data_IF_357773768973
#
_entry.id   IF_357773768973
#
_cell.length_a   1.000
_cell.length_b   1.000
_cell.length_c   1.000
_cell.angle_alpha   90.00
_cell.angle_beta   90.00
_cell.angle_gamma   90.00
#
_symmetry.space_group_name_H-M   'P 1'
#
loop_
_entity.id
_entity.type
_entity.pdbx_description
1 polymer ?
#
# COMPACT_ATOMS: atom_id res chain seq x y z
N UNK A 1 1.10 -21.92 8.75
CA UNK A 1 1.30 -21.12 8.07
C UNK A 1 -0.50 -19.96 7.63
N UNK A 2 0.02 -18.71 8.52
CA UNK A 2 -0.99 -17.37 8.23
C UNK A 2 -0.97 -16.47 7.29
N UNK A 3 -1.50 -16.01 6.55
CA UNK A 3 -1.43 -14.30 5.87
C UNK A 3 -1.67 -13.78 6.56
N UNK A 4 -0.77 -12.71 6.74
CA UNK A 4 -0.40 -11.80 7.50
C UNK A 4 -0.18 -10.54 6.56
N UNK A 5 -1.36 -9.26 7.39
CA UNK A 5 -0.47 -7.91 6.68
C UNK A 5 -0.38 -7.12 7.79
N UNK A 6 0.81 -6.44 7.59
CA UNK A 6 1.46 -5.08 8.79
C UNK A 6 1.04 -3.72 7.59
N UNK A 7 0.85 -3.03 8.65
CA UNK A 7 1.01 -1.77 7.37
C UNK A 7 0.80 -0.36 8.12
N UNK A 8 1.66 0.87 7.52
CA UNK A 8 0.78 2.33 7.97
C UNK A 8 0.24 2.91 6.81
N UNK A 9 -0.77 3.21 7.18
CA UNK A 9 -1.56 4.05 5.92
C UNK A 9 -2.14 5.90 6.03
N UNK A 10 -3.28 6.82 5.70
CA UNK A 10 -2.92 7.72 5.66
C UNK A 10 -4.05 7.92 7.05
N UNK A 11 -4.41 6.83 7.72
CA UNK A 11 -5.63 6.87 8.63
C UNK A 11 -4.86 6.77 9.76
N UNK A 12 -3.76 5.52 10.00
CA UNK A 12 -3.15 5.42 10.95
C UNK A 12 -2.22 6.11 11.42
N UNK A 13 -1.33 6.97 10.48
CA UNK A 13 -0.64 7.77 10.87
C UNK A 13 -0.52 8.97 9.90
N UNK A 14 0.36 10.05 10.58
CA UNK A 14 0.32 11.41 9.90
C UNK A 14 1.87 11.02 8.60
N UNK A 15 1.60 12.15 8.36
CA UNK A 15 2.27 11.90 6.97
C UNK A 15 4.20 12.20 7.11
N UNK A 16 4.45 12.78 8.65
CA UNK A 16 6.14 12.82 8.96
C UNK A 16 6.47 11.32 9.48
N UNK A 17 5.63 10.72 9.54
CA UNK A 17 5.60 8.98 10.11
C UNK A 17 5.92 8.16 9.08
N UNK A 18 4.62 8.10 8.25
CA UNK A 18 4.66 7.44 6.71
C UNK A 18 5.66 7.84 5.92
N UNK A 19 6.56 8.85 5.99
CA UNK A 19 7.31 9.24 4.93
C UNK A 19 9.07 8.63 5.55
N UNK A 20 8.51 8.38 6.92
CA UNK A 20 9.92 7.87 6.98
C UNK A 20 10.02 6.09 7.20
N UNK A 21 9.10 5.72 6.34
CA UNK A 21 8.73 4.20 6.30
C UNK A 21 8.72 3.95 4.59
N UNK A 22 9.04 4.77 4.01
CA UNK A 22 8.88 4.70 2.19
C UNK A 22 10.22 3.76 2.14
N UNK A 23 10.11 2.98 0.87
CA UNK A 23 11.01 2.37 0.51
C UNK A 23 11.36 3.31 -0.77
N UNK A 24 12.30 3.09 -0.67
CA UNK A 24 12.94 3.32 -2.18
C UNK A 24 13.06 2.55 -3.16
N UNK A 25 12.48 2.51 -4.07
CA UNK A 25 12.49 1.45 -5.36
C UNK A 25 13.36 0.39 -5.40
N UNK A 26 14.74 1.09 -5.36
CA UNK A 26 16.04 0.20 -5.75
C UNK A 26 16.29 -0.48 -4.83
N UNK A 27 16.02 -0.11 -3.39
CA UNK A 27 16.39 -1.23 -2.25
C UNK A 27 14.97 -1.84 -2.10
N UNK A 28 13.88 -2.12 -2.76
CA UNK A 28 12.73 -3.19 -2.40
C UNK A 28 13.30 -4.33 -2.84
N UNK A 29 14.22 -4.84 -3.63
CA UNK A 29 14.38 -6.31 -3.82
C UNK A 29 15.36 -6.78 -2.38
N UNK A 30 16.40 -5.72 -1.90
CA UNK A 30 17.30 -6.38 -0.68
C UNK A 30 16.39 -6.40 0.23
N UNK A 31 15.39 -4.98 0.27
CA UNK A 31 14.48 -5.81 1.80
C UNK A 31 13.32 -6.66 1.44
N UNK A 32 12.59 -6.72 0.43
CA UNK A 32 12.23 -8.45 0.44
C UNK A 32 12.91 -9.52 0.96
N UNK A 33 14.52 -9.51 0.43
CA UNK A 33 15.28 -10.42 0.76
C UNK A 33 15.39 -10.77 2.11
N UNK A 34 15.91 -9.97 2.50
CA UNK A 34 16.07 -9.53 4.62
C UNK A 34 14.41 -9.94 5.08
N UNK A 35 13.20 -9.44 4.54
CA UNK A 35 11.71 -9.69 5.56
C UNK A 35 11.92 -11.14 5.27
N UNK A 36 12.15 -11.58 4.21
CA UNK A 36 12.10 -13.04 3.92
C UNK A 36 12.84 -14.23 4.65
N UNK A 37 13.96 -13.82 5.18
CA UNK A 37 14.80 -14.30 5.90
C UNK A 37 14.71 -14.47 7.32
N UNK A 38 13.71 -13.61 8.06
CA UNK A 38 13.08 -13.79 9.34
C UNK A 38 12.96 -15.86 9.55
N UNK A 39 12.15 -15.83 10.47
CA UNK A 39 12.10 -16.87 10.93
C UNK A 39 10.78 -17.01 10.35
N UNK A 40 10.32 -18.31 10.04
CA UNK A 40 8.93 -18.73 9.74
C UNK A 40 8.44 -17.96 8.61
N UNK A 41 9.33 -17.11 7.91
CA UNK A 41 8.66 -16.22 6.87
C UNK A 41 8.55 -17.08 5.72
N UNK A 42 7.55 -17.49 4.54
CA UNK A 42 7.74 -17.97 3.13
C UNK A 42 7.46 -17.09 2.24
N UNK A 43 6.66 -16.10 2.28
CA UNK A 43 6.56 -15.82 0.83
C UNK A 43 6.52 -13.91 1.94
N UNK A 44 6.70 -13.31 0.79
CA UNK A 44 6.99 -11.74 1.18
C UNK A 44 6.40 -10.78 -0.18
N UNK A 45 5.57 -10.13 -0.22
CA UNK A 45 5.27 -8.43 -0.95
C UNK A 45 5.75 -7.41 0.10
N UNK A 46 5.99 -6.06 -0.43
CA UNK A 46 6.30 -4.90 0.04
C UNK A 46 5.32 -4.11 -0.81
N UNK A 47 4.61 -3.61 -0.38
CA UNK A 47 3.85 -2.30 -0.96
C UNK A 47 4.11 -0.95 -0.18
N UNK A 48 4.80 0.27 -0.96
CA UNK A 48 5.10 0.90 -0.34
C UNK A 48 4.79 2.27 -1.84
N UNK A 49 3.67 3.06 -1.38
CA UNK A 49 3.76 4.38 -2.28
C UNK A 49 4.01 5.65 -1.15
N UNK A 50 3.23 6.71 -1.34
CA UNK A 50 3.24 8.38 -0.35
C UNK A 50 2.01 8.05 0.66
N UNK A 51 1.39 6.88 -0.24
CA UNK A 51 0.05 7.33 1.52
C UNK A 51 -0.11 5.79 2.16
N UNK A 52 1.19 4.66 2.04
CA UNK A 52 0.77 3.33 2.52
C UNK A 52 2.41 2.75 2.22
N UNK A 53 2.52 1.66 3.99
CA UNK A 53 3.81 1.00 3.34
C UNK A 53 3.23 0.02 4.17
N UNK A 54 3.06 -1.39 3.16
CA UNK A 54 2.37 -2.46 3.77
C UNK A 54 3.02 -3.91 3.26
N UNK A 55 3.28 -4.64 4.73
CA UNK A 55 4.56 -5.76 4.37
C UNK A 55 3.28 -7.13 4.70
N UNK A 56 2.78 -7.66 3.32
CA UNK A 56 2.43 -9.22 3.24
C UNK A 56 3.18 -9.97 3.31
N UNK A 57 2.61 -11.07 4.27
CA UNK A 57 3.70 -12.15 4.52
C UNK A 57 2.82 -13.10 4.60
N UNK A 58 3.53 -14.20 4.27
CA UNK A 58 3.04 -15.63 4.80
C UNK A 58 4.14 -16.41 5.56
N UNK A 59 3.55 -16.81 7.10
CA UNK A 59 4.60 -17.01 8.06
C UNK A 59 3.72 -17.96 8.86
N UNK A 60 4.88 -18.73 9.69
CA UNK A 60 4.39 -19.31 11.18
C UNK A 60 4.33 -18.20 12.23
N UNK A 61 3.62 -17.90 13.05
CA UNK A 61 3.89 -17.18 14.12
C UNK A 61 4.68 -15.69 14.20
N UNK A 62 4.07 -15.44 13.44
CA UNK A 62 4.88 -14.14 13.16
C UNK A 62 3.10 -13.19 13.27
N UNK A 63 3.59 -11.98 13.91
CA UNK A 63 2.54 -10.96 14.30
C UNK A 63 3.13 -9.86 13.74
N UNK A 64 2.30 -8.70 14.35
CA UNK A 64 2.29 -7.31 14.22
C UNK A 64 3.31 -6.72 15.17
N UNK A 65 4.18 -7.06 16.20
CA UNK A 65 5.40 -6.61 16.81
C UNK A 65 6.19 -7.01 15.88
N UNK A 66 6.52 -8.37 15.78
CA UNK A 66 7.65 -8.43 15.20
C UNK A 66 7.92 -8.18 13.44
N UNK A 67 7.00 -7.79 12.56
CA UNK A 67 7.02 -7.14 11.73
C UNK A 67 6.69 -5.37 11.88
N UNK A 68 6.73 -5.27 12.73
CA UNK A 68 6.46 -3.52 13.25
C UNK A 68 8.00 -3.27 13.48
N UNK A 69 8.60 -4.34 14.58
CA UNK A 69 9.91 -4.10 14.54
C UNK A 69 11.20 -4.17 13.52
N UNK A 70 10.41 -5.38 12.63
CA UNK A 70 11.55 -5.63 11.88
C UNK A 70 11.50 -4.17 11.19
N UNK A 71 10.31 -3.62 10.87
CA UNK A 71 10.56 -2.44 9.83
C UNK A 71 10.59 -1.24 10.13
N UNK A 72 11.08 -1.11 12.27
CA UNK A 72 11.54 0.03 12.69
C UNK A 72 12.68 -0.15 12.33
N UNK A 73 13.38 -1.56 12.42
CA UNK A 73 15.01 -1.57 12.31
C UNK A 73 15.65 -1.47 11.28
N UNK A 74 14.89 -1.55 10.00
CA UNK A 74 15.26 -1.60 8.77
C UNK A 74 15.27 0.02 7.88
N UNK A 75 13.92 0.76 8.33
CA UNK A 75 14.26 2.38 8.78
C UNK A 75 15.22 2.90 9.49
N UNK A 76 15.80 2.02 10.47
CA UNK A 76 16.69 2.94 11.41
C UNK A 76 15.91 3.83 12.78
N UNK A 77 14.39 3.87 12.23
CA UNK A 77 13.65 4.66 13.62
C UNK A 77 13.78 4.58 15.10
N UNK A 78 14.01 5.64 15.83
CA UNK A 78 14.22 6.01 17.14
C UNK A 78 13.35 5.75 17.51
N UNK A 79 11.91 5.96 17.13
CA UNK A 79 10.23 5.91 17.91
C UNK A 79 9.91 4.95 17.15
N UNK A 80 9.29 3.75 18.44
CA UNK A 80 8.18 2.83 18.36
C UNK A 80 7.01 3.31 17.26
N UNK A 81 6.52 2.15 16.21
CA UNK A 81 5.66 2.15 15.16
C UNK A 81 4.40 1.91 15.72
N UNK A 82 4.47 1.34 16.76
CA UNK A 82 3.22 0.35 17.40
C UNK A 82 2.04 1.22 17.06
N UNK A 83 1.84 2.28 17.41
CA UNK A 83 0.59 3.17 17.56
C UNK A 83 0.18 3.52 16.38
N UNK A 84 0.68 3.57 15.23
CA UNK A 84 0.76 3.87 13.89
C UNK A 84 0.55 2.18 13.13
N UNK A 85 0.65 1.15 13.38
CA UNK A 85 0.52 0.32 12.72
C UNK A 85 -0.69 -0.48 12.79
N UNK A 86 -1.47 -0.46 11.47
CA UNK A 86 -2.33 -1.46 11.48
C UNK A 86 -2.33 -3.52 11.41
N UNK A 87 -3.16 -4.16 11.62
CA UNK A 87 -2.69 -5.67 11.52
C UNK A 87 -3.97 -6.14 11.20
N UNK A 88 -3.45 -7.53 9.47
CA UNK A 88 -4.77 -7.87 9.26
C UNK A 88 -4.41 -9.13 9.23
N UNK A 89 -5.00 -10.35 9.34
CA UNK A 89 -4.90 -12.09 9.75
C UNK A 89 -5.94 -12.34 8.62
N UNK A 90 -5.58 -14.02 7.40
CA UNK A 90 -6.38 -14.41 6.92
C UNK A 90 -7.43 -13.92 6.45
N UNK A 91 -8.60 -14.27 6.35
CA UNK A 91 -9.98 -13.53 5.90
C UNK A 91 -9.90 -11.47 5.59
N UNK A 92 -9.21 -11.40 7.10
CA UNK A 92 -9.39 -9.58 6.60
C UNK A 92 -7.96 -9.50 6.10
N UNK A 93 -7.07 -10.00 5.92
CA UNK A 93 -5.96 -9.42 5.11
C UNK A 93 -6.52 -9.82 3.53
N UNK A 94 -6.89 -11.07 3.35
CA UNK A 94 -8.15 -10.58 1.80
C UNK A 94 -8.70 -10.01 1.38
N UNK A 95 -9.61 -9.84 2.63
CA UNK A 95 -10.63 -8.29 2.29
C UNK A 95 -10.04 -7.27 1.94
N UNK A 96 -8.67 -6.84 2.79
CA UNK A 96 -8.04 -5.67 2.95
C UNK A 96 -7.36 -5.22 1.38
N UNK A 97 -6.73 -6.87 0.66
CA UNK A 97 -5.78 -6.36 0.06
C UNK A 97 -7.01 -6.23 -1.47
N UNK A 98 -7.85 -6.65 -1.31
CA UNK A 98 -9.39 -6.31 -2.47
C UNK A 98 -9.33 -5.15 -2.29
N UNK A 99 -9.53 -4.35 -0.84
CA UNK A 99 -10.16 -3.29 -0.99
C UNK A 99 -9.34 -2.20 -0.99
N UNK A 100 -7.83 -2.38 -0.62
CA UNK A 100 -7.05 -1.46 -1.30
C UNK A 100 -6.60 -1.63 -3.22
N UNK A 101 -6.15 -2.85 -3.81
CA UNK A 101 -6.39 -3.04 -5.02
C UNK A 101 -7.94 -2.30 -5.79
N UNK A 102 -8.66 -2.06 -5.38
CA UNK A 102 -9.67 -1.55 -5.72
C UNK A 102 -9.98 0.03 -5.77
N UNK A 103 -9.02 0.33 -4.75
CA UNK A 103 -9.16 1.91 -4.51
C UNK A 103 -10.13 2.17 -3.38
N UNK A 104 -10.98 1.36 -2.52
CA UNK A 104 -11.48 1.46 -1.67
C UNK A 104 -11.09 2.31 -0.01
N UNK A 105 -9.65 1.66 -0.16
CA UNK A 105 -8.72 2.14 1.25
C UNK A 105 -7.96 3.53 1.12
N UNK A 106 -8.34 3.98 -0.36
CA UNK A 106 -7.07 4.93 -0.94
C UNK A 106 -7.88 6.30 -0.54
N UNK A 107 -7.01 7.11 -0.54
CA UNK A 107 -7.12 8.93 0.27
C UNK A 107 -8.38 9.39 -0.21
N UNK A 108 -8.12 9.11 -1.88
CA UNK A 108 -8.91 9.32 -2.98
C UNK A 108 -9.63 8.45 -3.48
N UNK A 109 -11.02 7.85 -3.45
CA UNK A 109 -11.13 6.94 -3.28
C UNK A 109 -12.04 6.53 -5.01
N UNK A 110 -11.28 5.14 -5.20
CA UNK A 110 -11.04 4.65 -6.35
C UNK A 110 -10.02 5.37 -7.63
N UNK A 111 -8.67 5.93 -7.01
CA UNK A 111 -8.20 6.24 -7.53
C UNK A 111 -7.16 5.16 -8.48
N UNK A 112 -7.07 5.52 -9.86
CA UNK A 112 -6.48 4.40 -10.85
C UNK A 112 -5.34 4.01 -10.28
N UNK A 113 -4.65 4.75 -10.06
CA UNK A 113 -3.44 4.67 -9.13
C UNK A 113 -2.48 3.05 -8.59
N UNK A 114 -3.50 3.52 -7.50
CA UNK A 114 -2.67 2.07 -6.66
C UNK A 114 -2.80 0.67 -7.40
N UNK A 115 -3.90 0.45 -8.26
CA UNK A 115 -3.79 -0.65 -8.76
C UNK A 115 -2.82 -0.76 -9.41
N UNK A 116 -2.15 -0.05 -9.94
CA UNK A 116 -0.52 -0.15 -10.83
C UNK A 116 0.53 0.01 -9.67
N UNK A 117 0.25 0.36 -8.42
CA UNK A 117 1.64 0.38 -7.50
C UNK A 117 1.27 -1.01 -6.95
N UNK A 118 0.28 -1.89 -6.95
CA UNK A 118 0.25 -2.91 -6.51
C UNK A 118 0.45 -3.64 -7.86
N UNK A 119 0.40 -4.05 -8.71
CA UNK A 119 1.11 -4.97 -9.64
C UNK A 119 2.50 -4.66 -9.60
N UNK A 120 3.33 -3.15 -9.87
CA UNK A 120 4.39 -3.19 -9.60
C UNK A 120 5.22 -3.53 -8.44
N UNK A 121 4.05 -3.56 -7.40
CA UNK A 121 5.12 -4.85 -5.74
C UNK A 121 4.98 -5.75 -6.04
N UNK A 122 3.83 -6.67 -6.75
CA UNK A 122 4.09 -7.51 -6.66
C UNK A 122 5.00 -8.20 -8.11
N UNK A 123 5.35 -7.52 -9.17
CA UNK A 123 6.35 -7.76 -9.89
C UNK A 123 7.52 -7.52 -9.36
N UNK A 124 8.02 -6.99 -8.83
CA UNK A 124 8.93 -6.80 -7.69
C UNK A 124 9.34 -8.04 -6.95
N UNK A 125 8.51 -8.08 -6.57
CA UNK A 125 8.36 -9.25 -5.24
C UNK A 125 8.96 -10.69 -6.39
N UNK A 126 7.86 -10.84 -7.47
CA UNK A 126 8.40 -12.47 -8.08
C UNK A 126 9.68 -11.94 -8.58
N UNK A 127 10.14 -10.87 -9.49
CA UNK A 127 12.17 -10.77 -9.97
C UNK A 127 12.77 -11.22 -8.35
N UNK A 128 12.40 -10.71 -7.16
CA UNK A 128 12.95 -11.45 -6.17
C UNK A 128 12.80 -12.97 -5.53
N UNK A 129 12.18 -13.16 -6.35
CA UNK A 129 11.85 -14.75 -6.20
C UNK A 129 11.19 -14.98 -4.59
N UNK A 130 10.77 -14.36 -4.08
CA UNK A 130 10.09 -14.05 -2.74
C UNK A 130 8.48 -13.83 -2.23
N UNK A 131 7.82 -14.34 -3.65
CA UNK A 131 6.52 -14.99 -3.78
C UNK A 131 6.27 -16.30 -3.91
N UNK A 132 5.14 -17.06 -3.39
CA UNK A 132 4.47 -18.18 -4.03
C UNK A 132 3.11 -17.98 -3.86
N UNK A 133 2.65 -19.71 -3.62
CA UNK A 133 1.35 -20.32 -3.76
C UNK A 133 0.17 -18.92 -3.51
N UNK A 134 0.95 -18.95 -2.07
CA UNK A 134 -0.46 -17.72 -1.46
C UNK A 134 -0.58 -16.66 -2.17
N UNK A 135 0.75 -15.43 -2.16
CA UNK A 135 0.56 -14.71 -2.44
C UNK A 135 0.57 -14.29 -3.90
N UNK A 136 0.61 -15.34 -4.65
CA UNK A 136 0.64 -14.97 -6.20
C UNK A 136 -0.94 -15.39 -6.16
N UNK A 137 -2.12 -16.33 -5.48
CA UNK A 137 -2.99 -16.08 -5.90
C UNK A 137 -3.91 -14.86 -5.07
N UNK A 138 -3.43 -14.59 -3.98
CA UNK A 138 -4.40 -13.38 -3.09
C UNK A 138 -3.88 -11.99 -4.52
N UNK A 139 -2.69 -11.72 -5.11
CA UNK A 139 -2.90 -10.58 -6.16
C UNK A 139 -3.31 -10.79 -7.23
N UNK A 140 -3.07 -12.13 -7.74
CA UNK A 140 -4.25 -12.59 -8.82
C UNK A 140 -5.69 -12.16 -8.81
N UNK A 141 -6.44 -12.58 -7.54
CA UNK A 141 -7.38 -12.59 -7.32
C UNK A 141 -7.60 -11.17 -6.91
N UNK A 142 -7.21 -10.43 -6.36
CA UNK A 142 -7.26 -8.68 -6.29
C UNK A 142 -7.39 -8.05 -7.05
N UNK A 143 -6.41 -8.34 -8.03
CA UNK A 143 -6.36 -7.74 -9.59
C UNK A 143 -7.25 -8.16 -10.38
N UNK A 144 -8.38 -9.73 -10.37
CA UNK A 144 -9.64 -9.38 -11.01
C UNK A 144 -10.37 -8.84 -10.52
N UNK A 145 -10.95 -8.63 -8.98
CA UNK A 145 -11.73 -8.24 -7.92
C UNK A 145 -11.52 -6.81 -8.45
N UNK A 146 -10.90 -6.09 -8.55
CA UNK A 146 -10.41 -4.89 -8.90
C UNK A 146 -10.45 -4.25 -10.12
N UNK A 147 -10.37 -5.04 -10.66
CA UNK A 147 -10.82 -4.70 -12.42
C UNK A 147 -12.66 -4.91 -12.71
N UNK A 148 -12.98 -5.88 -11.81
CA UNK A 148 -14.70 -6.31 -12.08
C UNK A 148 -15.54 -5.18 -11.06
N UNK A 149 -14.87 -4.54 -9.67
CA UNK A 149 -15.15 -3.51 -9.15
C UNK A 149 -15.44 -2.37 -10.06
N UNK A 150 -14.26 -2.02 -10.60
CA UNK A 150 -14.31 -0.34 -11.87
C UNK A 150 -15.00 -1.09 -12.93
N UNK A 151 -15.40 -2.16 -13.22
CA UNK A 151 -16.56 -1.87 -14.86
C UNK A 151 -17.92 -2.30 -14.28
N UNK A 152 -17.99 -3.16 -13.05
CA UNK A 152 -19.57 -2.99 -12.41
C UNK A 152 -20.21 -1.92 -11.77
N UNK A 153 -19.05 -0.82 -11.42
CA UNK A 153 -19.74 -0.14 -10.15
C UNK A 153 -19.43 1.56 -11.07
N UNK A 154 -20.17 2.51 -10.12
CA UNK A 154 -19.45 3.76 -10.28
C UNK A 154 -18.21 4.37 -9.84
N UNK A 155 -17.32 3.20 -9.07
CA UNK A 155 -16.28 3.36 -8.75
C UNK A 155 -15.27 3.92 -9.64
N UNK A 156 -15.39 3.40 -10.88
CA UNK A 156 -14.53 4.18 -11.96
C UNK A 156 -14.67 5.00 -13.08
N UNK A 157 -15.65 5.29 -12.38
CA UNK A 157 -16.48 6.24 -13.67
C UNK A 157 -16.59 7.36 -13.24
N UNK A 158 -16.13 7.54 -11.59
CA UNK A 158 -15.65 9.19 -11.13
C UNK A 158 -14.22 8.83 -10.23
N UNK A 159 -13.35 8.74 -10.84
CA UNK A 159 -12.09 7.89 -10.88
C UNK A 159 -11.23 9.37 -10.83
N UNK A 160 -11.48 10.51 -9.58
CA UNK A 160 -10.65 11.20 -9.32
C UNK A 160 -9.16 10.95 -9.05
N UNK A 161 -8.01 11.87 -10.00
CA UNK A 161 -6.48 11.77 -9.61
C UNK A 161 -6.90 12.73 -8.40
N UNK A 162 -5.89 12.53 -7.25
CA UNK A 162 -5.44 14.07 -6.40
C UNK A 162 -5.34 15.30 -7.15
N UNK A 163 -4.36 15.28 -8.16
CA UNK A 163 -4.86 16.50 -9.36
C UNK A 163 -6.38 17.24 -9.42
N UNK A 164 -7.24 16.17 -10.04
CA UNK A 164 -8.56 16.57 -10.35
C UNK A 164 -9.33 16.96 -8.80
N UNK A 165 -8.97 16.40 -7.88
CA UNK A 165 -9.84 17.11 -6.96
C UNK A 165 -8.95 18.26 -6.02
N UNK A 166 -7.76 18.08 -6.43
CA UNK A 166 -6.90 19.41 -5.68
C UNK A 166 -7.96 20.78 -7.28
N UNK A 167 -8.29 20.44 -8.13
CA UNK A 167 -8.66 21.64 -8.86
C UNK A 167 -10.21 21.17 -8.60
N UNK A 168 -10.85 20.46 -8.12
CA UNK A 168 -12.39 21.07 -8.16
C UNK A 168 -12.84 21.63 -6.56
N UNK A 169 -11.54 21.30 -5.37
CA UNK A 169 -11.15 22.17 -4.60
C UNK A 169 -10.80 23.91 -4.77
N UNK A 170 -10.11 23.63 -5.33
CA UNK A 170 -9.63 25.62 -5.88
C UNK A 170 -10.96 25.89 -6.25
N UNK A 171 -11.65 25.70 -7.63
CA UNK A 171 -13.01 26.03 -8.07
C UNK A 171 -13.95 26.08 -7.07
N UNK A 172 -13.85 25.85 -5.63
CA UNK A 172 -14.77 25.89 -5.05
C UNK A 172 -14.14 27.49 -3.83
N UNK A 173 -13.09 27.46 -3.55
CA UNK A 173 -11.98 28.88 -3.29
C UNK A 173 -12.30 30.30 -4.21
N UNK A 174 -11.75 29.76 -5.58
CA UNK A 174 -11.65 30.91 -6.85
C UNK A 174 -12.99 30.59 -7.18
N UNK A 175 -13.69 31.47 -7.60
CA UNK A 175 -14.97 31.88 -8.76
C UNK A 175 -14.35 31.81 -10.11
N UNK A 176 -13.35 32.22 -10.52
CA UNK A 176 -12.11 31.99 -11.77
C UNK A 176 -11.26 31.77 -11.61
N UNK A 177 -10.33 31.15 -12.34
CA UNK A 177 -9.03 30.77 -12.54
C UNK A 177 -8.57 31.87 -14.00
N UNK A 178 -9.01 33.02 -14.44
CA UNK A 178 -8.65 33.94 -15.06
C UNK A 178 -7.51 34.55 -13.85
N UNK A 179 -6.05 35.11 -14.68
CA UNK A 179 -5.37 35.31 -14.31
C UNK A 179 -4.66 34.52 -12.89
N UNK A 180 -4.82 33.58 -12.59
CA UNK A 180 -4.16 33.00 -12.14
C UNK A 180 -3.19 31.89 -12.58
N UNK A 181 -1.95 31.83 -11.41
CA UNK A 181 -0.50 30.95 -11.57
C UNK A 181 -0.39 29.82 -11.09
N UNK A 182 -0.80 28.62 -11.36
CA UNK A 182 -0.47 27.45 -10.69
C UNK A 182 1.15 27.01 -10.48
N UNK A 183 1.79 26.74 -9.08
CA UNK A 183 2.97 26.60 -9.42
C UNK A 183 2.58 24.39 -9.58
N UNK A 184 3.54 23.47 -9.47
CA UNK A 184 3.27 22.74 -9.79
C UNK A 184 4.51 21.94 -9.20
N UNK A 185 4.87 21.26 -8.03
CA UNK A 185 5.84 20.99 -7.25
C UNK A 185 5.95 19.28 -7.16
N UNK A 186 6.48 19.13 -7.80
CA UNK A 186 6.80 17.37 -8.01
C UNK A 186 8.23 16.88 -8.14
#
# INVERSE_FOLDING_TARGET
MSLVVVGINHRTAPVEVRERVVFEPARIPEALQQLRSLPDVQETVIVSTCNRTELYCVAENLGQAELGEWLQRYHGLGVPLHHSLYHHDEDKAVSHAFSVASGLDSMVLGEPQILGQLKDAYRLAQEAGTTGPVLNRLFQSAFSVAKRVRTETKIGANAVSVASAAVAMARTVFASFDNRTALLVG
#
